data_IF_322440326292
#
_entry.id   IF_322440326292
#
_cell.length_a   1.000
_cell.length_b   1.000
_cell.length_c   1.000
_cell.angle_alpha   90.00
_cell.angle_beta   90.00
_cell.angle_gamma   90.00
#
_symmetry.space_group_name_H-M   'P 1'
#
loop_
_entity.id
_entity.type
_entity.pdbx_description
1 polymer ?
#
# COMPACT_ATOMS: atom_id res chain seq x y z
N UNK A 1 12.65 14.86 -21.16
CA UNK A 1 12.61 14.75 -20.32
C UNK A 1 11.95 13.51 -20.08
N UNK A 2 11.63 12.48 -19.15
CA UNK A 2 10.96 11.64 -18.49
C UNK A 2 9.87 12.59 -17.55
N UNK A 3 8.50 12.71 -17.25
CA UNK A 3 7.74 13.39 -16.67
C UNK A 3 7.98 12.42 -15.22
N UNK A 4 8.28 12.34 -14.13
CA UNK A 4 8.30 11.58 -12.72
C UNK A 4 7.48 12.20 -12.06
N UNK A 5 6.58 10.61 -11.44
CA UNK A 5 5.84 10.71 -10.91
C UNK A 5 6.16 10.11 -8.91
N UNK A 6 5.64 10.87 -8.23
CA UNK A 6 6.10 9.65 -7.21
C UNK A 6 4.63 8.64 -6.81
N UNK A 7 5.14 7.84 -6.66
CA UNK A 7 4.23 6.58 -6.31
C UNK A 7 4.04 5.86 -4.52
N UNK A 8 3.20 5.74 -4.02
CA UNK A 8 3.48 5.76 -2.25
C UNK A 8 3.16 3.85 -2.20
N UNK A 9 3.49 2.98 -2.19
CA UNK A 9 2.78 1.80 -1.75
C UNK A 9 3.46 1.26 -0.09
N UNK A 10 2.19 0.50 0.52
CA UNK A 10 1.82 0.66 1.51
C UNK A 10 1.58 -1.05 1.84
N UNK A 11 1.57 -1.69 0.58
CA UNK A 11 1.10 -2.98 0.39
C UNK A 11 2.30 -4.17 -0.02
N UNK A 12 1.92 -5.59 -0.76
CA UNK A 12 2.60 -6.06 -1.56
C UNK A 12 4.01 -5.41 -2.56
N UNK A 13 3.83 -4.46 -2.97
CA UNK A 13 4.61 -3.43 -3.56
C UNK A 13 5.99 -2.29 -3.07
N UNK A 14 5.67 -3.14 -1.32
CA UNK A 14 6.86 -2.33 -0.98
C UNK A 14 7.41 -3.63 -1.09
N UNK A 15 8.00 -4.09 -1.72
CA UNK A 15 8.61 -5.60 -1.22
C UNK A 15 9.55 -5.35 -3.30
N UNK A 16 10.25 -5.19 -3.49
CA UNK A 16 10.77 -4.98 -4.49
C UNK A 16 11.21 -6.28 -5.12
N UNK A 17 11.50 -7.13 -4.72
CA UNK A 17 11.20 -8.02 -5.61
C UNK A 17 9.98 -8.21 -6.28
N UNK A 18 9.19 -8.23 -5.96
CA UNK A 18 7.34 -8.73 -6.33
C UNK A 18 7.25 -6.65 -6.93
N UNK A 19 7.74 -5.81 -6.48
CA UNK A 19 7.64 -4.56 -7.32
C UNK A 19 7.71 -4.64 -8.77
N UNK A 20 9.73 -5.42 -8.86
CA UNK A 20 10.02 -5.71 -10.61
C UNK A 20 9.53 -6.89 -11.02
N UNK A 21 9.14 -8.05 -10.63
CA UNK A 21 8.37 -9.18 -10.65
C UNK A 21 6.71 -8.42 -11.66
N UNK A 22 6.25 -7.13 -11.06
CA UNK A 22 5.34 -6.90 -11.85
C UNK A 22 5.77 -6.11 -12.85
N UNK A 23 7.15 -5.97 -13.21
CA UNK A 23 7.59 -5.28 -14.26
C UNK A 23 7.53 -3.52 -13.96
N UNK A 24 7.66 -3.30 -12.80
CA UNK A 24 7.67 -1.28 -12.53
C UNK A 24 8.95 -1.17 -11.96
N UNK A 25 9.48 0.01 -12.48
CA UNK A 25 11.11 0.28 -11.99
C UNK A 25 10.85 1.38 -11.49
N UNK A 26 12.13 1.77 -10.72
CA UNK A 26 11.53 3.16 -10.45
C UNK A 26 12.88 3.94 -10.21
N UNK A 27 13.58 5.00 -10.14
CA UNK A 27 14.15 5.90 -10.44
C UNK A 27 15.38 5.99 -9.23
N UNK A 28 14.54 6.56 -7.62
CA UNK A 28 14.78 6.40 -6.26
C UNK A 28 13.62 6.04 -5.79
N UNK A 29 13.66 5.77 -4.49
CA UNK A 29 12.80 5.08 -3.32
C UNK A 29 13.10 5.68 -2.10
N UNK A 30 12.44 6.13 -1.69
CA UNK A 30 12.53 6.69 0.26
C UNK A 30 11.31 6.56 0.96
N UNK A 31 11.73 5.97 2.29
CA UNK A 31 10.57 5.56 3.11
C UNK A 31 10.05 6.85 3.69
N UNK A 32 8.63 6.80 3.81
CA UNK A 32 8.12 8.17 4.22
C UNK A 32 6.59 7.70 5.28
N UNK A 33 6.49 8.65 5.74
CA UNK A 33 5.11 8.07 6.79
C UNK A 33 3.92 9.50 6.19
N UNK A 34 2.62 8.59 6.39
CA UNK A 34 1.42 8.76 6.43
C UNK A 34 1.04 9.43 7.58
N UNK A 35 0.28 10.10 8.33
CA UNK A 35 -0.28 10.49 9.78
C UNK A 35 -1.18 11.15 9.09
N UNK A 36 -2.33 10.55 10.46
CA UNK A 36 -3.72 10.40 10.23
C UNK A 36 -4.21 9.34 9.20
N UNK A 37 -3.64 8.18 9.26
CA UNK A 37 -3.91 7.29 8.23
C UNK A 37 -3.67 5.63 9.14
N UNK A 38 -4.26 4.75 8.66
CA UNK A 38 -3.54 3.52 8.48
C UNK A 38 -3.92 2.48 7.67
N UNK A 39 -3.11 1.72 7.39
CA UNK A 39 -2.94 0.32 6.79
C UNK A 39 -3.97 -0.54 7.47
N UNK A 40 -5.09 -1.02 6.59
CA UNK A 40 -6.26 -1.91 6.90
C UNK A 40 -6.27 -3.26 5.66
N UNK A 41 -7.19 -4.35 6.02
CA UNK A 41 -7.28 -5.60 5.12
C UNK A 41 -8.69 -5.59 4.49
N UNK A 42 -9.36 -4.38 4.62
CA UNK A 42 -10.69 -4.46 4.26
C UNK A 42 -10.73 -4.43 2.84
N UNK A 43 -10.39 -4.33 1.64
CA UNK A 43 -10.38 -4.24 -0.12
C UNK A 43 -10.62 -5.51 -0.40
N UNK A 44 -12.54 -5.72 -0.54
CA UNK A 44 -12.68 -7.33 -1.54
C UNK A 44 -11.82 -7.63 -2.45
N UNK A 45 -11.47 -8.81 -2.57
CA UNK A 45 -10.43 -9.65 -3.93
C UNK A 45 -11.97 -9.62 -4.90
N UNK A 46 -11.36 -9.96 -6.21
CA UNK A 46 -12.60 -9.76 -7.20
C UNK A 46 -12.62 -11.54 -7.41
N UNK A 47 -11.37 -12.27 -7.04
CA UNK A 47 -11.33 -13.30 -7.04
C UNK A 47 -11.14 -14.17 -5.56
N UNK A 48 -11.65 -14.35 -4.76
CA UNK A 48 -10.98 -14.48 -3.18
C UNK A 48 -10.28 -16.29 -3.30
N UNK A 49 -10.41 -16.88 -4.43
CA UNK A 49 -9.39 -18.31 -4.63
C UNK A 49 -10.08 -19.25 -3.52
N UNK A 50 -11.38 -19.08 -3.29
CA UNK A 50 -12.15 -19.79 -2.10
C UNK A 50 -11.75 -19.78 -0.55
N UNK A 51 -10.94 -18.39 -0.42
CA UNK A 51 -11.08 -18.34 0.71
C UNK A 51 -11.89 -17.27 1.41
N UNK A 52 -12.68 -17.92 2.79
CA UNK A 52 -13.72 -16.64 2.64
C UNK A 52 -12.97 -15.60 3.85
N UNK A 53 -13.93 -14.82 4.00
CA UNK A 53 -13.27 -13.44 4.43
C UNK A 53 -12.39 -12.85 4.38
N UNK A 54 -11.12 -13.28 3.20
CA UNK A 54 -9.69 -12.29 2.26
C UNK A 54 -10.26 -11.15 2.29
N UNK A 55 -9.43 -10.40 2.71
CA UNK A 55 -9.26 -8.88 2.56
C UNK A 55 -7.96 -8.62 1.86
N UNK A 56 -7.86 -7.66 0.76
CA UNK A 56 -6.52 -6.89 0.87
C UNK A 56 -6.15 -6.10 1.07
N UNK A 57 -4.85 -5.54 1.27
CA UNK A 57 -4.28 -4.23 1.50
C UNK A 57 -5.18 -3.05 1.06
N UNK A 58 -5.86 -2.06 2.29
CA UNK A 58 -5.87 -0.59 1.47
C UNK A 58 -5.52 0.44 2.79
N UNK A 59 -5.85 1.91 2.79
CA UNK A 59 -5.75 2.35 3.60
C UNK A 59 -6.40 3.52 3.85
N UNK A 60 -6.63 3.70 5.17
CA UNK A 60 -8.08 4.25 5.76
C UNK A 60 -7.78 5.71 6.72
N UNK A 61 -8.37 6.90 6.94
CA UNK A 61 -8.07 7.57 7.99
C UNK A 61 -8.09 7.13 9.24
N UNK A 62 -7.44 7.88 10.04
CA UNK A 62 -7.93 6.97 11.34
C UNK A 62 -8.61 8.13 12.08
N UNK A 63 -9.73 7.92 13.04
CA UNK A 63 -10.85 8.50 13.96
C UNK A 63 -10.26 9.79 14.52
N UNK A 64 -9.38 9.58 15.48
CA UNK A 64 -8.34 10.17 16.36
C UNK A 64 -7.17 11.04 15.80
N UNK A 65 -6.47 11.29 14.13
CA UNK A 65 -5.49 11.89 13.47
C UNK A 65 -4.28 11.08 14.20
N UNK A 66 -4.57 10.13 15.53
CA UNK A 66 -3.10 10.00 15.73
C UNK A 66 -2.64 8.71 14.77
N UNK A 67 -3.00 8.16 13.78
CA UNK A 67 -2.44 7.28 12.87
C UNK A 67 -1.31 7.45 12.86
N UNK A 68 -0.56 6.82 12.25
CA UNK A 68 0.78 6.67 11.30
C UNK A 68 1.08 5.54 10.90
N UNK A 69 1.45 5.33 9.40
CA UNK A 69 1.56 4.50 8.90
C UNK A 69 2.96 4.76 7.93
N UNK A 70 3.25 3.17 7.83
CA UNK A 70 5.03 3.57 7.37
C UNK A 70 4.68 2.91 5.48
N UNK A 71 5.66 3.19 4.70
CA UNK A 71 5.59 2.90 3.66
C UNK A 71 6.81 3.74 2.92
N UNK A 72 6.87 3.41 1.09
CA UNK A 72 7.77 3.03 0.31
C UNK A 72 7.23 4.00 -0.66
N UNK A 73 8.04 5.65 -1.24
CA UNK A 73 7.48 6.15 -2.30
C UNK A 73 9.04 5.98 -3.04
N UNK A 74 7.87 5.74 -4.06
CA UNK A 74 8.97 5.66 -5.28
C UNK A 74 8.89 6.55 -6.36
N UNK A 75 10.29 7.38 -6.92
CA UNK A 75 10.09 8.29 -7.84
C UNK A 75 10.27 7.62 -9.43
N UNK A 76 9.36 7.57 -10.01
CA UNK A 76 9.40 6.44 -11.42
C UNK A 76 8.72 7.48 -13.05
N UNK A 77 9.18 6.68 -14.03
CA UNK A 77 8.60 7.73 -15.24
C UNK A 77 7.10 7.30 -15.11
N UNK A 78 6.11 8.36 -15.31
CA UNK A 78 4.90 8.64 -15.43
C UNK A 78 4.20 7.51 -16.56
N UNK A 79 4.84 7.10 -17.49
CA UNK A 79 4.51 6.02 -18.32
C UNK A 79 4.48 4.78 -17.84
N UNK A 80 4.62 4.24 -16.59
CA UNK A 80 4.16 3.58 -15.72
C UNK A 80 3.11 3.44 -14.47
N UNK A 81 2.48 4.58 -15.04
CA UNK A 81 0.80 4.72 -14.00
C UNK A 81 -0.43 4.02 -14.98
N UNK A 82 -0.35 4.14 -16.14
CA UNK A 82 -1.28 2.71 -16.54
C UNK A 82 -1.16 1.26 -16.29
N UNK A 83 0.12 0.92 -15.87
CA UNK A 83 0.37 0.28 -15.33
C UNK A 83 0.22 -0.29 -13.86
N UNK A 84 0.08 0.68 -12.55
CA UNK A 84 -0.17 0.75 -11.73
C UNK A 84 -2.10 0.55 -11.67
N UNK A 85 -2.55 1.05 -12.37
CA UNK A 85 -3.76 1.22 -12.74
C UNK A 85 -4.43 -0.21 -13.14
N UNK A 86 -3.32 -1.04 -13.74
CA UNK A 86 -4.01 -2.32 -14.42
C UNK A 86 -3.98 -3.45 -12.80
N UNK A 87 -3.25 -2.67 -12.10
CA UNK A 87 -2.53 -3.74 -11.35
C UNK A 87 -3.68 -3.45 -9.87
N UNK A 88 -4.41 -2.28 -9.66
CA UNK A 88 -4.98 -1.97 -8.86
C UNK A 88 -6.35 -1.67 -9.41
N UNK A 89 -6.75 -2.31 -10.64
CA UNK A 89 -8.02 -1.90 -11.35
C UNK A 89 -8.68 -0.94 -11.12
N UNK A 90 -8.27 0.25 -11.41
CA UNK A 90 -8.69 1.65 -11.47
C UNK A 90 -8.99 2.07 -12.78
N UNK A 91 -10.11 2.79 -12.66
CA UNK A 91 -11.01 3.41 -11.70
C UNK A 91 -12.06 2.70 -10.54
N UNK A 92 -12.23 1.33 -11.22
CA UNK A 92 -13.41 0.31 -10.73
C UNK A 92 -13.18 -0.47 -9.60
N UNK A 93 -11.85 -0.67 -9.00
CA UNK A 93 -11.63 -1.42 -7.85
C UNK A 93 -11.06 -0.07 -6.52
N UNK A 94 -10.06 -0.09 -7.51
CA UNK A 94 -9.17 1.44 -6.36
C UNK A 94 -9.10 2.55 -7.06
N UNK A 95 -9.40 3.82 -6.32
CA UNK A 95 -8.99 5.18 -6.65
C UNK A 95 -7.67 5.86 -6.23
N UNK A 96 -7.45 6.36 -7.90
CA UNK A 96 -6.37 7.00 -7.85
C UNK A 96 -5.95 8.65 -7.18
N UNK A 97 -5.55 8.85 -5.53
CA UNK A 97 -5.35 9.81 -5.07
C UNK A 97 -3.74 10.21 -5.10
N UNK A 98 -3.73 11.92 -4.70
CA UNK A 98 -2.71 12.30 -4.37
C UNK A 98 -2.66 13.02 -2.62
N UNK A 99 -1.60 12.24 -1.75
CA UNK A 99 -1.42 12.36 -0.80
C UNK A 99 0.10 12.98 -0.47
N UNK A 100 -0.12 13.69 0.74
CA UNK A 100 1.11 14.45 1.56
C UNK A 100 1.86 13.36 2.31
N UNK A 101 3.13 13.26 2.51
CA UNK A 101 4.04 12.11 2.71
C UNK A 101 4.99 12.76 3.87
N UNK A 102 5.48 12.59 5.15
CA UNK A 102 6.64 12.83 5.74
C UNK A 102 7.89 11.79 5.34
N UNK A 103 8.89 12.67 4.78
CA UNK A 103 10.02 12.31 4.61
C UNK A 103 11.07 12.29 6.23
N UNK A 104 11.79 11.52 5.52
CA UNK A 104 12.64 11.36 7.58
C UNK A 104 13.06 12.99 7.85
N UNK A 105 13.54 14.03 6.81
CA UNK A 105 14.24 14.81 7.37
C UNK A 105 13.11 16.45 7.38
N UNK A 106 11.59 15.55 7.67
CA UNK A 106 10.64 16.38 7.83
C UNK A 106 10.21 17.16 6.44
N UNK A 107 10.29 17.01 5.13
CA UNK A 107 10.10 17.10 4.21
C UNK A 107 8.69 17.07 3.93
N UNK A 108 7.63 17.39 3.22
CA UNK A 108 6.05 16.95 2.49
C UNK A 108 6.74 17.34 1.43
N UNK A 109 5.68 15.57 1.02
CA UNK A 109 6.22 15.24 -0.33
C UNK A 109 4.79 15.04 -0.70
N UNK A 110 4.57 15.54 -2.46
CA UNK A 110 3.57 14.74 -2.41
C UNK A 110 3.42 13.39 -3.60
N UNK A 111 2.53 12.34 -3.58
CA UNK A 111 2.86 11.29 -4.14
C UNK A 111 1.33 10.78 -4.19
N UNK A 112 1.28 9.95 -5.34
CA UNK A 112 -0.11 8.77 -5.70
C UNK A 112 0.04 7.87 -5.02
N UNK A 113 -0.83 7.59 -4.92
CA UNK A 113 -1.61 6.21 -3.98
C UNK A 113 -3.04 5.72 -4.10
N UNK A 114 -3.50 4.84 -4.08
CA UNK A 114 -4.45 4.04 -4.36
C UNK A 114 -5.24 3.56 -3.50
N UNK A 115 -6.38 3.80 -3.24
CA UNK A 115 -7.45 3.81 -2.12
C UNK A 115 -8.73 2.73 -2.96
N UNK A 116 -9.07 2.06 -1.89
CA UNK A 116 -10.05 0.90 -2.37
C UNK A 116 -11.60 2.37 -2.31
N UNK A 117 -12.31 1.23 -3.34
CA UNK A 117 -13.73 2.91 -3.57
C UNK A 117 -14.40 2.09 -2.62
N UNK A 118 -15.16 2.87 -2.12
CA UNK A 118 -16.18 2.22 -0.89
C UNK A 118 -17.41 1.39 -0.85
N UNK A 119 -17.63 1.05 -2.31
CA UNK A 119 -18.79 0.01 -2.73
C UNK A 119 -17.97 -1.21 -3.21
N UNK A 120 -16.38 -1.28 -2.74
CA UNK A 120 -15.05 -2.45 -2.61
C UNK A 120 -14.64 -2.69 -1.68
N UNK A 121 -14.80 -2.36 -0.44
CA UNK A 121 -14.92 -2.72 0.93
C UNK A 121 -15.91 -3.44 1.72
N UNK A 122 -15.18 -4.62 2.60
CA UNK A 122 -16.40 -4.97 3.53
C UNK A 122 -15.86 -4.94 4.47
N UNK A 123 -16.03 -5.59 5.77
CA UNK A 123 -16.29 -5.79 7.16
C UNK A 123 -16.01 -6.96 7.54
N UNK A 124 -14.87 -7.23 8.83
CA UNK A 124 -14.81 -8.38 9.26
C UNK A 124 -13.61 -9.65 7.87
N UNK A 125 -12.83 -8.54 7.01
CA UNK A 125 -12.44 -9.12 6.34
C UNK A 125 -10.55 -9.23 6.73
N UNK A 126 -9.89 -10.16 6.37
CA UNK A 126 -8.84 -10.67 7.03
C UNK A 126 -7.26 -11.30 6.12
N UNK A 127 -6.33 -10.38 6.21
CA UNK A 127 -4.94 -10.83 5.32
C UNK A 127 -5.07 -12.56 5.03
N UNK A 128 -4.45 -13.17 4.19
CA UNK A 128 -4.42 -14.37 4.40
C UNK A 128 -2.61 -14.45 4.84
N UNK A 129 -1.83 -15.64 5.15
CA UNK A 129 -0.98 -15.54 5.75
C UNK A 129 0.48 -15.22 4.76
N UNK A 130 -0.34 -15.63 2.96
CA UNK A 130 0.70 -15.53 2.26
C UNK A 130 1.20 -13.66 2.10
N UNK A 131 -0.05 -13.10 2.44
CA UNK A 131 0.19 -11.22 1.76
C UNK A 131 0.98 -11.29 3.28
N UNK A 132 0.55 -11.51 4.68
CA UNK A 132 1.58 -11.09 5.87
C UNK A 132 2.95 -11.75 5.37
N UNK A 133 3.39 -12.86 4.60
CA UNK A 133 4.38 -13.36 4.55
C UNK A 133 5.37 -12.45 3.58
N UNK A 134 4.44 -11.95 2.31
CA UNK A 134 5.35 -10.78 2.25
C UNK A 134 5.54 -9.39 2.13
N UNK A 135 4.75 -8.91 2.91
CA UNK A 135 5.25 -7.84 4.04
C UNK A 135 6.11 -8.06 4.76
N UNK A 136 6.35 -9.72 5.36
CA UNK A 136 7.44 -9.72 6.27
C UNK A 136 8.53 -9.44 5.97
N UNK A 137 8.63 -10.07 4.32
CA UNK A 137 10.19 -9.85 3.60
C UNK A 137 10.86 -7.98 3.55
N UNK A 138 9.09 -7.27 3.78
CA UNK A 138 9.62 -5.84 3.67
C UNK A 138 10.06 -5.55 5.46
N UNK A 139 10.38 -6.35 6.19
CA UNK A 139 10.67 -5.90 7.69
C UNK A 139 11.44 -4.75 7.79
N UNK A 140 12.97 -4.82 7.02
CA UNK A 140 14.04 -3.92 6.75
C UNK A 140 13.23 -2.28 6.78
N UNK A 141 12.02 -1.86 5.95
CA UNK A 141 11.37 -1.19 5.98
C UNK A 141 10.66 0.04 6.56
N UNK A 142 10.55 -1.08 8.22
CA UNK A 142 9.38 -0.43 8.78
C UNK A 142 10.13 -0.12 10.19
N UNK A 143 9.73 0.54 11.13
CA UNK A 143 9.87 0.62 12.49
C UNK A 143 9.75 -0.53 13.12
N UNK A 144 10.38 -1.04 14.08
CA UNK A 144 10.22 -2.51 14.78
C UNK A 144 8.96 -2.27 15.34
N UNK A 145 8.14 -1.49 16.09
CA UNK A 145 7.28 -0.91 16.70
C UNK A 145 5.86 -0.86 15.58
N UNK A 146 5.90 -0.42 14.30
CA UNK A 146 4.38 -0.23 13.36
C UNK A 146 4.65 -2.02 12.60
N UNK A 147 6.07 -2.19 12.53
CA UNK A 147 5.93 -3.59 12.31
C UNK A 147 5.60 -4.90 13.20
N UNK A 148 5.92 -4.84 14.21
CA UNK A 148 5.18 -5.92 15.39
C UNK A 148 3.72 -5.61 15.43
N UNK A 149 3.10 -4.27 15.17
CA UNK A 149 1.83 -4.37 15.27
C UNK A 149 1.77 -4.67 13.99
N UNK A 150 1.75 -4.50 12.74
CA UNK A 150 1.14 -5.18 11.18
C UNK A 150 1.31 -6.59 11.10
N UNK A 151 2.47 -7.45 11.89
CA UNK A 151 2.32 -8.81 12.38
C UNK A 151 1.80 -9.17 13.10
N UNK A 152 1.14 -8.97 14.08
CA UNK A 152 -0.07 -9.13 14.95
C UNK A 152 -1.55 -8.99 14.39
N UNK A 153 -1.45 -8.68 13.33
CA UNK A 153 -2.66 -8.18 12.48
C UNK A 153 -3.33 -10.29 12.24
N UNK A 154 -4.85 -10.68 12.75
CA UNK A 154 -5.29 -12.07 12.48
C UNK A 154 -5.49 -12.22 11.05
N UNK A 155 -5.27 -13.05 10.57
CA UNK A 155 -5.45 -14.27 9.06
C UNK A 155 -6.74 -14.94 9.38
N UNK A 156 -7.04 -14.70 7.72
CA UNK A 156 -8.22 -15.59 7.70
C UNK A 156 -7.93 -17.37 7.61
N UNK A 157 -6.78 -18.05 7.33
CA UNK A 157 -5.94 -18.93 7.34
C UNK A 157 -5.10 -19.56 8.01
#
# INVERSE_FOLDING_TARGET
MADVVNFFAYGELINEDFFKEQGLEYISKTSVTLSAWRLVFNKIPIDNGGMENLGLANIEPTNDNAGMMHGELYAMDEKLIPKLDEFFGHPNEYQRKVLRFNRHDFILISGLTYIARPDKIGTGLKPSKAILKTLKKAKKLFPMLYFSRLMNTPTCD
#
